data_IF_854779528155
#
_entry.id   IF_854779528155
#
_cell.length_a   1.000
_cell.length_b   1.000
_cell.length_c   1.000
_cell.angle_alpha   90.00
_cell.angle_beta   90.00
_cell.angle_gamma   90.00
#
_symmetry.space_group_name_H-M   'P 1'
#
loop_
_entity.id
_entity.type
_entity.pdbx_description
1 polymer ?
#
# COMPACT_ATOMS: atom_id res chain seq x y z
N UNK A 1 11.46 -8.16 8.53
CA UNK A 1 11.06 -7.52 7.57
C UNK A 1 10.31 -5.96 8.24
N UNK A 2 10.69 -5.07 7.69
CA UNK A 2 10.77 -3.13 8.17
C UNK A 2 9.35 -3.00 8.10
N UNK A 3 8.54 -2.58 8.82
CA UNK A 3 7.01 -1.58 8.64
C UNK A 3 7.14 -0.10 8.47
N UNK A 4 6.25 0.31 7.56
CA UNK A 4 6.49 1.93 7.23
C UNK A 4 5.38 2.13 8.69
N UNK A 5 5.46 3.29 9.33
CA UNK A 5 4.51 3.70 10.31
C UNK A 5 3.25 3.43 10.01
N UNK A 6 2.49 3.34 8.88
CA UNK A 6 1.13 3.25 8.58
C UNK A 6 0.95 1.84 8.42
N UNK A 7 1.78 0.51 8.60
CA UNK A 7 1.75 -0.90 8.62
C UNK A 7 0.10 -1.11 9.25
N UNK A 8 -0.32 -0.62 10.55
CA UNK A 8 -1.61 -0.88 11.45
C UNK A 8 -2.64 -0.47 10.51
N UNK A 9 -2.47 0.49 10.02
CA UNK A 9 -3.79 1.15 9.18
C UNK A 9 -4.07 0.20 7.43
N UNK A 10 -2.99 -0.40 7.16
CA UNK A 10 -2.61 -0.85 5.79
C UNK A 10 -3.35 -2.71 6.15
N UNK A 11 -3.48 -3.03 7.33
CA UNK A 11 -3.53 -4.28 7.74
C UNK A 11 -4.98 -3.79 8.46
N UNK A 12 -5.45 -3.12 9.26
CA UNK A 12 -6.77 -2.15 9.38
C UNK A 12 -8.06 -2.29 8.17
N UNK A 13 -7.71 -1.59 7.58
CA UNK A 13 -7.92 -1.71 5.74
C UNK A 13 -8.35 -2.90 4.79
N UNK A 14 -7.82 -4.24 5.65
CA UNK A 14 -7.76 -5.07 5.17
C UNK A 14 -6.95 -5.45 3.48
N UNK A 15 -5.84 -4.57 4.25
CA UNK A 15 -5.01 -4.79 2.77
C UNK A 15 -3.66 -6.00 2.41
N UNK A 16 -3.80 -6.59 1.25
CA UNK A 16 -3.05 -7.84 1.02
C UNK A 16 -1.90 -7.09 0.77
N UNK A 17 -1.10 -7.49 2.93
CA UNK A 17 0.36 -7.51 2.71
C UNK A 17 1.37 -8.20 1.59
N UNK A 18 2.40 -8.28 1.31
CA UNK A 18 3.54 -8.52 0.75
C UNK A 18 4.98 -8.06 1.31
N UNK A 19 5.82 -8.54 0.69
CA UNK A 19 7.38 -8.44 0.65
C UNK A 19 7.33 -7.80 -0.36
N UNK A 20 8.13 -6.53 0.07
CA UNK A 20 8.65 -5.83 -1.16
C UNK A 20 9.88 -5.14 -0.55
N UNK A 21 11.32 -5.37 -1.55
CA UNK A 21 12.44 -4.85 -0.92
C UNK A 21 13.27 -5.05 0.77
N UNK A 22 12.60 -6.28 1.46
CA UNK A 22 12.84 -6.03 2.55
C UNK A 22 11.28 -5.60 3.84
N UNK A 23 10.11 -4.90 3.29
CA UNK A 23 8.95 -4.06 4.16
C UNK A 23 8.11 -4.77 3.45
N UNK A 24 7.22 -4.87 4.80
CA UNK A 24 5.88 -5.05 4.64
C UNK A 24 5.02 -4.00 4.19
N UNK A 25 4.34 -4.44 2.94
CA UNK A 25 3.94 -3.01 2.41
C UNK A 25 2.82 -3.88 1.27
N UNK A 26 1.48 -3.02 1.35
CA UNK A 26 0.29 -2.91 0.67
C UNK A 26 0.50 -3.31 -0.89
N UNK A 27 -0.05 -4.52 -1.16
CA UNK A 27 -0.02 -4.74 -3.06
C UNK A 27 -0.82 -4.33 -3.82
N UNK A 28 -2.56 -4.31 -2.97
CA UNK A 28 -3.44 -4.05 -3.08
C UNK A 28 -4.46 -3.60 -1.91
N UNK A 29 -5.47 -2.78 -1.78
CA UNK A 29 -6.62 -3.08 -0.74
C UNK A 29 -8.01 -3.39 -1.20
N UNK A 30 -8.27 -3.37 -2.72
CA UNK A 30 -9.61 -4.09 -2.96
C UNK A 30 -9.64 -4.84 -4.51
N UNK A 31 -8.98 -3.81 -5.18
CA UNK A 31 -8.43 -4.80 -6.71
C UNK A 31 -7.48 -3.75 -7.14
N UNK A 32 -6.45 -4.16 -8.00
CA UNK A 32 -5.16 -3.65 -8.86
C UNK A 32 -5.82 -2.73 -9.89
N UNK A 33 -7.17 -3.06 -10.68
CA UNK A 33 -8.05 -2.71 -11.75
C UNK A 33 -8.81 -1.42 -10.95
N UNK A 34 -9.42 -1.30 -10.01
CA UNK A 34 -10.18 -0.12 -9.02
C UNK A 34 -9.39 0.86 -9.05
N UNK A 35 -7.79 0.28 -7.88
CA UNK A 35 -7.43 1.55 -7.79
C UNK A 35 -6.67 2.18 -8.64
N UNK A 36 -6.25 1.28 -10.02
CA UNK A 36 -5.83 2.09 -11.45
C UNK A 36 -6.93 2.56 -11.40
N UNK A 37 -8.11 2.39 -11.79
CA UNK A 37 -9.10 3.51 -11.98
C UNK A 37 -9.14 4.65 -11.24
N UNK A 38 -9.11 4.44 -9.85
CA UNK A 38 -9.25 5.45 -9.18
C UNK A 38 -8.06 6.41 -9.47
N UNK A 39 -7.19 6.00 -9.56
CA UNK A 39 -5.85 6.85 -9.44
C UNK A 39 -5.95 7.77 -11.40
N UNK A 40 -7.08 6.86 -12.07
CA UNK A 40 -6.61 7.54 -13.14
C UNK A 40 -7.82 8.87 -13.45
N UNK A 41 -8.93 8.45 -12.94
CA UNK A 41 -10.37 9.24 -12.75
C UNK A 41 -10.68 9.87 -11.60
N UNK A 42 -10.12 10.14 -10.95
CA UNK A 42 -9.90 11.04 -9.57
C UNK A 42 -8.51 11.18 -8.97
N UNK A 43 -8.33 10.26 -7.45
CA UNK A 43 -7.31 10.55 -6.83
C UNK A 43 -6.63 8.92 -6.15
N UNK A 44 -5.24 8.62 -5.83
CA UNK A 44 -5.05 7.86 -5.08
C UNK A 44 -4.09 7.71 -4.16
N UNK A 45 -3.80 7.07 -3.19
CA UNK A 45 -3.15 7.55 -2.17
C UNK A 45 -2.19 6.48 -1.96
N UNK A 46 -0.62 6.87 -1.91
CA UNK A 46 0.29 5.63 -1.83
C UNK A 46 1.18 5.80 -0.95
N UNK A 47 1.44 4.86 0.08
CA UNK A 47 2.55 4.81 0.94
C UNK A 47 3.91 4.48 0.66
N UNK A 48 4.78 5.59 0.26
CA UNK A 48 5.92 5.35 -0.01
C UNK A 48 7.52 5.97 1.25
N UNK A 49 6.90 5.59 2.93
CA UNK A 49 7.62 5.66 3.67
C UNK A 49 8.75 5.02 4.00
N UNK A 50 8.76 3.99 3.05
CA UNK A 50 9.83 2.94 3.04
C UNK A 50 11.13 3.45 1.48
N UNK A 51 10.67 4.55 0.81
CA UNK A 51 11.78 5.13 0.07
C UNK A 51 12.72 6.06 0.42
N UNK A 52 12.40 6.62 1.65
CA UNK A 52 13.43 7.66 2.67
C UNK A 52 14.78 7.23 3.41
N UNK A 53 14.67 5.80 3.65
CA UNK A 53 16.48 5.38 4.02
C UNK A 53 17.54 5.57 2.17
#
# INVERSE_FOLDING_TARGET
>A
MKKTPLYEAHVNLGARMVNFAGWKMPVQYESIIKEHEAVRSNAGVFDISHMGE
#
